data_IF_470117295296
#
_entry.id   IF_470117295296
#
_cell.length_a   1.000
_cell.length_b   1.000
_cell.length_c   1.000
_cell.angle_alpha   90.00
_cell.angle_beta   90.00
_cell.angle_gamma   90.00
#
_symmetry.space_group_name_H-M   'P 1'
#
loop_
_entity.id
_entity.type
_entity.pdbx_description
1 polymer ?
#
# COMPACT_ATOMS: atom_id res chain seq x y z
N UNK A 1 3.32 0.10 -4.56
CA UNK A 1 3.67 0.10 -5.59
C UNK A 1 3.08 -1.09 -6.67
N UNK A 2 1.90 -1.85 -6.10
CA UNK A 2 1.30 -2.75 -7.10
C UNK A 2 0.00 -1.51 -7.51
N UNK A 3 -0.24 -0.72 -6.81
CA UNK A 3 -1.75 0.33 -7.25
C UNK A 3 -1.38 1.12 -8.27
N UNK A 4 0.14 1.82 -7.85
CA UNK A 4 0.85 2.40 -8.75
C UNK A 4 1.16 1.93 -10.65
N UNK A 5 1.62 0.86 -10.49
CA UNK A 5 1.72 -0.23 -11.77
C UNK A 5 0.27 -0.55 -12.55
N UNK A 6 -1.08 -0.63 -12.03
CA UNK A 6 -2.26 -0.83 -11.97
C UNK A 6 -2.83 0.63 -12.86
N UNK A 7 -2.90 1.04 -11.82
CA UNK A 7 -2.53 2.46 -12.36
C UNK A 7 -1.97 3.19 -13.69
N UNK A 8 -0.96 2.98 -13.37
CA UNK A 8 0.34 3.23 -14.86
C UNK A 8 -0.56 2.07 -16.33
N UNK A 9 -1.01 1.11 -16.01
CA UNK A 9 -1.39 0.11 -16.85
C UNK A 9 -3.16 0.63 -17.23
N UNK A 10 -3.75 2.14 -16.82
CA UNK A 10 -4.88 2.11 -17.04
C UNK A 10 -6.18 1.69 -15.98
N UNK A 11 -5.73 0.84 -14.86
CA UNK A 11 -6.99 0.55 -14.06
C UNK A 11 -7.44 1.44 -13.34
N UNK A 12 -8.53 1.53 -13.13
CA UNK A 12 -9.47 2.90 -12.07
C UNK A 12 -9.03 1.94 -10.85
N UNK A 13 -8.08 2.43 -10.01
CA UNK A 13 -7.47 2.08 -8.80
C UNK A 13 -7.81 2.49 -7.41
N UNK A 14 -7.91 1.79 -6.41
CA UNK A 14 -8.53 2.18 -5.44
C UNK A 14 -6.82 1.68 -3.95
N UNK A 15 -6.57 2.36 -3.30
CA UNK A 15 -5.60 2.45 -2.12
C UNK A 15 -6.48 2.41 -0.83
N UNK A 16 -6.57 1.31 -0.32
CA UNK A 16 -7.16 1.24 1.19
C UNK A 16 -6.35 1.51 2.15
N UNK A 17 -5.79 2.12 2.43
CA UNK A 17 -4.59 2.09 3.98
C UNK A 17 -5.17 2.65 5.41
N UNK A 18 -4.85 1.29 6.33
CA UNK A 18 -5.28 1.27 7.70
C UNK A 18 -4.38 2.67 8.19
N UNK A 19 -3.17 3.05 7.89
CA UNK A 19 -2.49 4.22 8.41
C UNK A 19 -2.66 5.56 8.15
N UNK A 20 -2.14 6.63 8.65
CA UNK A 20 -2.56 8.04 8.27
C UNK A 20 -1.51 8.20 6.70
N UNK A 21 -0.68 6.90 6.24
CA UNK A 21 0.62 7.36 5.50
C UNK A 21 0.80 6.11 4.77
N UNK A 22 1.46 6.13 3.80
CA UNK A 22 1.78 5.07 2.92
C UNK A 22 3.19 4.61 3.25
N UNK A 23 3.44 3.07 2.91
CA UNK A 23 4.54 2.72 3.21
C UNK A 23 5.23 1.47 3.90
N UNK A 24 3.83 1.62 4.93
CA UNK A 24 3.36 0.40 5.50
C UNK A 24 4.87 0.33 6.61
N UNK A 25 5.28 -1.17 6.55
CA UNK A 25 6.52 -1.30 7.77
C UNK A 25 7.58 -0.27 7.57
N UNK A 26 8.01 -0.17 6.31
CA UNK A 26 9.22 1.34 6.22
C UNK A 26 8.59 2.34 7.20
N UNK A 27 7.56 2.55 7.22
CA UNK A 27 6.83 4.11 7.70
C UNK A 27 6.43 4.26 9.59
N UNK A 28 5.47 2.89 9.15
CA UNK A 28 5.44 2.51 10.40
C UNK A 28 5.99 1.93 12.12
N UNK A 29 7.14 1.62 11.44
CA UNK A 29 7.88 0.89 12.09
C UNK A 29 9.24 1.09 12.59
N UNK A 30 9.90 2.57 11.27
CA UNK A 30 11.19 2.43 11.39
C UNK A 30 11.77 1.45 11.07
N UNK A 31 11.55 0.26 10.35
CA UNK A 31 12.74 -0.65 9.64
C UNK A 31 13.05 -0.06 8.36
N UNK A 32 13.77 0.82 7.99
CA UNK A 32 13.61 2.01 6.77
C UNK A 32 14.53 1.27 5.72
N UNK A 33 14.47 -0.32 5.46
CA UNK A 33 15.35 -1.17 4.42
C UNK A 33 14.16 -1.15 3.30
N UNK A 34 15.08 -1.26 1.89
CA UNK A 34 14.57 -2.35 0.46
C UNK A 34 15.14 -3.32 0.54
N UNK A 35 14.70 -3.94 1.65
CA UNK A 35 15.24 -5.33 1.45
C UNK A 35 14.73 -6.37 0.02
N UNK A 36 15.83 -7.11 -0.72
CA UNK A 36 15.36 -7.51 -1.62
C UNK A 36 15.51 -6.77 -3.02
N UNK A 37 15.75 -5.95 -2.78
CA UNK A 37 16.31 -4.78 -3.99
C UNK A 37 17.38 -4.71 -5.27
N UNK A 38 18.32 -5.84 -4.24
CA UNK A 38 19.59 -6.46 -4.80
C UNK A 38 19.84 -7.89 -4.07
N UNK A 39 20.37 -8.42 -4.80
CA UNK A 39 20.72 -10.07 -4.31
C UNK A 39 22.27 -9.79 -3.11
N UNK A 40 21.70 -10.60 -2.29
CA UNK A 40 22.88 -9.99 -0.73
C UNK A 40 24.47 -10.76 -1.33
N UNK A 41 24.60 -11.24 -2.10
CA UNK A 41 25.71 -11.76 -2.21
C UNK A 41 26.65 -10.64 -3.36
N UNK A 42 26.08 -10.86 -4.74
CA UNK A 42 26.75 -10.49 -5.84
C UNK A 42 26.27 -8.76 -6.03
N UNK A 43 25.60 -8.08 -5.24
CA UNK A 43 25.20 -6.86 -5.15
C UNK A 43 24.02 -6.57 -6.59
N UNK A 44 23.69 -7.18 -7.30
CA UNK A 44 22.92 -7.23 -8.67
C UNK A 44 21.51 -6.41 -8.00
N UNK A 45 20.86 -5.54 -9.17
CA UNK A 45 19.99 -5.24 -8.78
C UNK A 45 18.93 -6.49 -9.58
N UNK A 46 17.75 -6.80 -8.64
CA UNK A 46 16.85 -7.85 -8.94
C UNK A 46 15.38 -7.43 -9.13
N UNK A 47 15.45 -6.44 -8.02
CA UNK A 47 13.77 -5.67 -8.15
C UNK A 47 14.17 -4.68 -9.15
N UNK A 48 13.35 -4.37 -10.34
CA UNK A 48 13.27 -2.76 -10.82
C UNK A 48 12.06 -1.92 -11.19
N UNK A 49 11.83 -1.36 -11.63
CA UNK A 49 10.42 -0.78 -12.14
C UNK A 49 9.92 0.12 -10.67
N UNK A 50 8.96 -0.07 -10.05
CA UNK A 50 8.56 1.23 -9.30
C UNK A 50 9.52 1.56 -8.20
N UNK A 51 9.85 0.10 -7.28
CA UNK A 51 10.48 0.32 -6.09
C UNK A 51 12.13 0.98 -6.46
N UNK A 52 12.69 0.55 -7.93
CA UNK A 52 14.11 1.25 -8.31
C UNK A 52 13.67 2.72 -8.40
N UNK A 53 12.75 3.22 -8.98
CA UNK A 53 12.32 4.63 -9.63
C UNK A 53 12.04 5.13 -8.09
N UNK A 54 11.47 4.69 -6.31
CA UNK A 54 11.40 5.04 -5.47
C UNK A 54 12.98 5.31 -4.44
N UNK A 55 13.59 4.08 -4.93
CA UNK A 55 15.41 4.68 -4.44
C UNK A 55 15.98 5.11 -5.51
N UNK A 56 15.95 5.50 -6.30
CA UNK A 56 16.73 6.75 -7.28
C UNK A 56 15.83 8.03 -6.81
N UNK A 57 14.79 8.41 -6.59
CA UNK A 57 14.53 9.45 -6.14
C UNK A 57 14.20 9.67 -4.57
N UNK A 58 15.00 8.85 -3.47
CA UNK A 58 15.23 8.65 -2.61
C UNK A 58 16.97 8.88 -2.89
N UNK A 59 17.64 8.86 -3.32
CA UNK A 59 18.72 8.61 -3.16
C UNK A 59 19.65 7.58 -3.17
N UNK A 60 18.64 6.30 -2.90
CA UNK A 60 19.65 5.12 -2.58
C UNK A 60 20.72 4.72 -3.97
N UNK A 61 20.11 4.82 -4.96
CA UNK A 61 20.71 4.34 -6.19
C UNK A 61 20.98 5.85 -7.13
N UNK A 62 21.41 5.42 -8.82
CA UNK A 62 21.41 6.07 -9.41
C UNK A 62 20.69 5.92 -10.66
N UNK A 63 20.31 6.50 -11.33
CA UNK A 63 19.36 5.67 -12.89
C UNK A 63 20.20 4.94 -13.77
N UNK A 64 19.84 3.38 -13.79
CA UNK A 64 20.65 2.69 -14.82
C UNK A 64 21.56 1.85 -13.66
N UNK A 65 22.16 2.04 -12.74
CA UNK A 65 22.35 1.38 -11.82
C UNK A 65 21.62 -0.66 -12.02
N UNK A 66 23.03 -1.04 -12.02
CA UNK A 66 22.99 -2.61 -12.12
C UNK A 66 23.52 -3.32 -11.07
N UNK A 67 24.09 -2.65 -9.77
CA UNK A 67 24.37 -3.17 -8.68
C UNK A 67 24.37 -1.99 -7.48
N UNK A 68 24.11 -2.30 -6.54
CA UNK A 68 23.38 -1.51 -5.39
C UNK A 68 24.32 -2.10 -4.01
N UNK A 69 25.12 -1.04 -3.29
CA UNK A 69 25.69 -1.53 -1.84
C UNK A 69 25.29 -0.24 -1.11
N UNK A 70 24.87 -0.83 0.15
CA UNK A 70 24.50 -2.70 0.45
C UNK A 70 23.71 -2.67 -0.38
N UNK A 71 23.41 -4.19 -0.43
CA UNK A 71 22.31 -4.65 -0.81
C UNK A 71 20.70 -4.70 -0.68
N UNK A 72 20.54 -4.21 0.83
CA UNK A 72 19.33 -3.11 1.16
C UNK A 72 19.35 -1.94 1.54
N UNK A 73 19.80 -1.25 0.59
CA UNK A 73 19.56 0.33 0.82
C UNK A 73 18.76 0.72 1.85
N UNK A 74 19.44 1.57 3.04
CA UNK A 74 18.51 2.05 4.07
C UNK A 74 18.15 3.87 3.56
N UNK A 75 17.03 3.86 3.87
CA UNK A 75 15.87 4.93 3.54
C UNK A 75 16.54 6.10 4.89
N UNK A 76 17.01 6.94 4.53
CA UNK A 76 17.58 7.95 5.58
C UNK A 76 16.46 8.93 6.24
N UNK A 77 15.65 9.32 6.08
CA UNK A 77 14.52 10.15 5.80
C UNK A 77 13.11 9.53 5.51
N UNK A 78 12.48 9.14 6.85
CA UNK A 78 11.30 8.52 6.70
C UNK A 78 10.40 9.58 6.18
N UNK A 79 10.28 10.78 6.73
CA UNK A 79 9.47 12.06 6.12
C UNK A 79 9.22 12.22 4.61
N UNK A 80 10.46 12.22 4.13
CA UNK A 80 10.86 12.39 2.59
C UNK A 80 10.37 11.07 1.66
N UNK A 81 10.24 10.24 2.59
CA UNK A 81 9.55 8.88 2.18
C UNK A 81 8.15 9.03 2.11
N UNK A 82 7.58 9.44 3.00
CA UNK A 82 5.45 9.25 3.28
C UNK A 82 5.67 10.74 2.11
N UNK A 83 6.11 11.56 2.04
CA UNK A 83 5.74 12.59 0.78
C UNK A 83 6.09 12.12 -0.30
N UNK A 84 6.79 11.33 -0.68
CA UNK A 84 7.32 10.83 -2.09
C UNK A 84 6.34 9.62 -2.23
N UNK A 85 5.48 8.80 -1.49
CA UNK A 85 4.81 7.79 -1.52
C UNK A 85 3.46 8.25 -1.75
N UNK A 86 3.18 9.54 -0.91
CA UNK A 86 1.70 10.30 -1.25
C UNK A 86 2.05 11.34 -2.53
N UNK A 87 2.85 12.09 -3.38
CA UNK A 87 2.91 12.26 -4.12
C UNK A 87 2.79 11.28 -5.58
N UNK A 88 3.23 10.17 -5.68
CA UNK A 88 3.25 9.31 -6.36
C UNK A 88 1.67 8.79 -6.37
N UNK A 89 0.91 8.44 -5.26
CA UNK A 89 -0.24 7.73 -5.19
C UNK A 89 -1.36 9.16 -5.66
N UNK A 90 -1.31 10.25 -5.49
CA UNK A 90 -1.63 10.90 -5.91
C UNK A 90 -2.14 11.49 -7.15
N UNK A 91 -0.78 11.83 -7.80
CA UNK A 91 -0.47 12.13 -8.64
C UNK A 91 -1.35 11.56 -10.63
N UNK A 92 -2.22 10.96 -9.90
CA UNK A 92 -2.83 10.44 -11.02
C UNK A 92 -3.93 10.60 -10.96
N UNK A 93 -5.04 10.68 -12.33
CA UNK A 93 -6.59 10.57 -11.52
C UNK A 93 -7.43 9.48 -12.03
N UNK A 94 -6.50 8.25 -12.26
CA UNK A 94 -7.20 7.19 -12.40
C UNK A 94 -6.67 6.37 -10.90
N UNK A 95 -6.06 7.03 -9.94
CA UNK A 95 -5.64 6.17 -8.78
C UNK A 95 -5.97 7.33 -7.43
N UNK A 96 -6.39 6.20 -6.27
CA UNK A 96 -6.91 6.91 -4.86
C UNK A 96 -6.60 6.66 -4.38
N UNK A 97 -6.09 6.86 -3.48
CA UNK A 97 -5.91 6.55 -1.91
C UNK A 97 -7.04 6.55 -0.37
N UNK A 98 -7.24 6.11 0.11
CA UNK A 98 -8.08 6.29 1.50
C UNK A 98 -7.50 5.42 2.88
N UNK A 99 -6.83 6.50 3.45
CA UNK A 99 -6.10 6.55 4.88
C UNK A 99 -7.48 6.28 5.87
N UNK A 100 -6.85 5.94 6.96
CA UNK A 100 -7.63 5.38 7.90
C UNK A 100 -9.05 5.02 7.85
N UNK A 101 -8.61 3.64 7.00
CA UNK A 101 -9.97 3.21 6.13
C UNK A 101 -8.99 1.44 6.21
N UNK A 102 -10.25 0.93 6.68
CA UNK A 102 -9.83 -0.88 6.43
C UNK A 102 -10.94 -1.65 6.00
N UNK A 103 -10.72 -2.74 5.60
CA UNK A 103 -11.50 -3.64 4.63
C UNK A 103 -12.25 -4.29 6.13
N UNK A 104 -13.12 -4.32 5.95
CA UNK A 104 -14.36 -4.95 7.26
C UNK A 104 -15.02 -5.90 6.56
N UNK A 105 -15.51 -6.05 5.32
CA UNK A 105 -16.45 -7.62 4.94
C UNK A 105 -15.83 -7.48 3.51
N UNK A 106 -16.35 -8.73 2.73
CA UNK A 106 -16.18 -8.93 1.00
C UNK A 106 -17.46 -9.79 0.55
N UNK A 107 -17.68 -9.35 -0.15
CA UNK A 107 -18.90 -10.26 -1.33
C UNK A 107 -18.51 -10.88 -2.23
N UNK A 108 -18.65 -11.91 -2.78
CA UNK A 108 -18.33 -12.92 -3.06
C UNK A 108 -19.39 -13.75 -3.95
N UNK A 109 -19.30 -13.86 -5.63
CA UNK A 109 -20.02 -14.85 -6.39
C UNK A 109 -19.64 -15.56 -7.29
N UNK A 110 -19.79 -16.39 -7.32
CA UNK A 110 -18.78 -17.64 -8.45
C UNK A 110 -17.21 -17.67 -8.13
N UNK A 111 -17.21 -17.76 -6.60
CA UNK A 111 -15.60 -18.06 -6.91
C UNK A 111 -15.08 -16.63 -7.01
N UNK A 112 -15.34 -15.18 -7.10
CA UNK A 112 -15.08 -13.83 -7.25
C UNK A 112 -15.55 -13.13 -6.56
N UNK A 113 -14.26 -12.50 -6.02
CA UNK A 113 -14.44 -11.13 -5.09
C UNK A 113 -15.56 -10.16 -6.36
N UNK A 114 -16.22 -9.57 -5.76
CA UNK A 114 -17.42 -8.52 -6.85
C UNK A 114 -17.68 -7.19 -6.17
N UNK A 115 -17.55 -7.31 -4.26
CA UNK A 115 -17.47 -6.04 -3.87
C UNK A 115 -16.48 -6.20 -2.59
N UNK A 116 -15.63 -4.76 -2.00
CA UNK A 116 -15.12 -4.57 -0.95
C UNK A 116 -15.50 -4.03 -0.52
N UNK A 117 -16.43 -4.13 1.58
CA UNK A 117 -16.91 -2.89 2.25
C UNK A 117 -15.55 -2.58 2.64
N UNK A 118 -15.52 -1.43 2.95
CA UNK A 118 -14.29 -0.39 3.69
C UNK A 118 -15.25 0.49 4.86
N UNK A 119 -14.40 0.38 6.18
CA UNK A 119 -14.73 1.20 7.23
C UNK A 119 -13.88 1.92 7.11
N UNK A 120 -14.35 3.21 7.79
CA UNK A 120 -13.27 4.44 8.19
C UNK A 120 -13.08 4.10 10.02
N UNK A 121 -12.32 4.28 10.39
CA UNK A 121 -11.73 4.38 11.58
C UNK A 121 -12.48 5.44 12.46
N UNK A 122 -14.30 5.15 12.34
CA UNK A 122 -14.72 5.94 13.74
C UNK A 122 -14.59 5.65 14.85
N UNK A 123 -14.89 6.47 16.12
CA UNK A 123 -15.17 5.47 17.10
C UNK A 123 -16.13 4.60 17.24
N UNK A 124 -16.41 3.47 17.86
CA UNK A 124 -16.67 2.41 17.90
C UNK A 124 -18.82 2.77 17.67
N UNK A 125 -19.14 2.29 16.55
CA UNK A 125 -20.71 3.19 16.73
C UNK A 125 -21.41 1.25 17.32
N UNK A 126 -22.55 1.81 18.43
CA UNK A 126 -22.68 0.58 19.01
C UNK A 126 -23.27 0.06 17.81
N UNK A 127 -22.92 -1.45 18.23
CA UNK A 127 -23.76 -2.52 17.45
C UNK A 127 -25.34 -2.42 17.35
N UNK A 128 -25.67 -2.07 16.19
CA UNK A 128 -27.61 -2.17 16.36
C UNK A 128 -27.72 -3.29 16.34
N UNK A 129 -28.67 -3.49 18.00
CA UNK A 129 -29.14 -5.11 18.24
C UNK A 129 -30.29 -5.46 16.94
N UNK A 130 -29.83 -6.42 16.31
CA UNK A 130 -30.58 -6.91 15.45
C UNK A 130 -32.04 -7.48 16.11
N UNK A 131 -33.14 -6.94 16.55
CA UNK A 131 -34.27 -7.30 16.96
C UNK A 131 -34.96 -8.62 16.14
N UNK A 132 -34.59 -9.70 16.27
CA UNK A 132 -35.36 -11.12 15.97
C UNK A 132 -36.60 -10.88 17.18
N UNK A 133 -37.65 -10.40 16.27
CA UNK A 133 -38.99 -10.48 16.33
C UNK A 133 -39.58 -12.00 16.64
N UNK A 134 -39.92 -12.64 17.96
CA UNK A 134 -40.12 -14.10 17.97
C UNK A 134 -41.30 -14.37 17.48
N UNK A 135 -41.12 -15.43 16.20
CA UNK A 135 -42.19 -15.80 15.43
C UNK A 135 -43.62 -16.25 16.65
N UNK A 136 -44.50 -15.41 16.70
CA UNK A 136 -45.52 -16.12 16.87
C UNK A 136 -46.02 -17.42 16.38
N UNK A 137 -46.34 -18.95 17.76
CA UNK A 137 -46.39 -19.74 17.19
C UNK A 137 -47.84 -19.79 17.32
N UNK A 138 -48.59 -20.27 15.88
CA UNK A 138 -50.31 -20.82 16.03
C UNK A 138 -50.48 -22.21 16.04
#
# INVERSE_FOLDING_TARGET
MAALAAARNGAKTLVVEKAPFAGGIITATGLPFFDGIAHAETHEVVVRGIPFEIGVRMGLCQPGDTHIRPHNPRIRNIEKFKLLTDELLTSRPNLQVLYYTTVCDVKADGGRIRHVMICLASSPSRPSRSSTRPATAT
#
